data_IF_802645799716
#
_entry.id   IF_802645799716
#
_cell.length_a   1.000
_cell.length_b   1.000
_cell.length_c   1.000
_cell.angle_alpha   90.00
_cell.angle_beta   90.00
_cell.angle_gamma   90.00
#
_symmetry.space_group_name_H-M   'P 1'
#
loop_
_entity.id
_entity.type
_entity.pdbx_description
1 polymer ?
#
# COMPACT_ATOMS: atom_id res chain seq x y z
N UNK A 1 -10.58 4.33 18.18
CA UNK A 1 -9.90 3.51 18.20
C UNK A 1 -8.96 3.29 17.37
N UNK A 2 -7.82 3.19 17.60
CA UNK A 2 -6.75 3.37 16.39
C UNK A 2 -6.41 1.54 16.02
N UNK A 3 -6.11 1.56 14.71
CA UNK A 3 -5.65 0.47 14.19
C UNK A 3 -4.31 0.47 14.18
N UNK A 4 -3.65 -0.22 14.79
CA UNK A 4 -2.30 -0.27 15.19
C UNK A 4 -1.26 -0.97 13.62
N UNK A 5 -0.76 0.13 13.02
CA UNK A 5 0.38 -0.19 12.20
C UNK A 5 1.00 -1.38 12.32
N UNK A 6 1.81 -1.38 13.65
CA UNK A 6 3.15 -1.59 14.10
C UNK A 6 2.79 -3.46 14.10
N UNK A 7 1.27 -3.60 14.10
CA UNK A 7 0.72 -5.15 14.04
C UNK A 7 0.33 -5.34 12.65
N UNK A 8 0.31 -4.61 11.68
CA UNK A 8 0.19 -5.20 10.25
C UNK A 8 1.75 -5.38 9.34
N UNK A 9 2.66 -4.25 9.76
CA UNK A 9 3.38 -3.89 9.60
C UNK A 9 3.99 -5.71 9.70
N UNK A 10 4.64 -6.23 10.60
CA UNK A 10 4.57 -7.88 10.71
C UNK A 10 4.26 -8.85 9.54
N UNK A 11 3.27 -8.42 9.11
CA UNK A 11 2.95 -9.29 8.27
C UNK A 11 3.28 -9.48 7.00
N UNK A 12 4.19 -7.79 6.78
CA UNK A 12 4.52 -7.56 6.00
C UNK A 12 6.12 -8.35 5.40
N UNK A 13 6.62 -7.96 4.07
CA UNK A 13 7.88 -8.62 3.71
C UNK A 13 9.17 -7.61 3.13
N UNK A 14 9.83 -6.78 4.15
CA UNK A 14 10.80 -5.87 4.11
C UNK A 14 11.39 -6.05 3.00
N UNK A 15 11.79 -4.71 2.08
CA UNK A 15 12.18 -4.67 0.86
C UNK A 15 13.41 -3.71 0.93
N UNK A 16 14.24 -4.03 1.80
CA UNK A 16 15.46 -3.58 2.07
C UNK A 16 16.56 -4.32 1.07
N UNK A 17 16.52 -5.40 0.99
CA UNK A 17 17.09 -5.77 -0.44
C UNK A 17 17.25 -5.25 -1.69
N UNK A 18 15.88 -4.48 -1.90
CA UNK A 18 15.99 -3.80 -3.42
C UNK A 18 15.89 -2.23 -2.99
N UNK A 19 16.58 -2.28 -2.06
CA UNK A 19 17.26 -0.55 -1.71
C UNK A 19 15.94 0.19 -1.45
N UNK A 20 14.73 -0.28 -0.89
CA UNK A 20 13.49 0.72 -0.83
C UNK A 20 13.41 0.20 0.67
N UNK A 21 12.94 1.44 1.56
CA UNK A 21 12.86 1.30 2.68
C UNK A 21 11.21 1.54 3.03
N UNK A 22 10.70 0.19 2.49
CA UNK A 22 9.09 -0.27 2.60
C UNK A 22 8.95 -1.72 2.72
N UNK A 23 7.55 -2.00 2.81
CA UNK A 23 6.91 -3.18 2.88
C UNK A 23 6.11 -3.14 2.07
N UNK A 24 6.16 -4.95 1.46
CA UNK A 24 5.29 -5.38 0.91
C UNK A 24 4.34 -6.94 1.22
N UNK A 25 3.01 -6.66 1.09
CA UNK A 25 2.24 -6.94 1.55
C UNK A 25 1.43 -8.28 0.47
N UNK A 26 0.96 -8.79 1.13
CA UNK A 26 -0.13 -10.20 -0.11
C UNK A 26 -1.31 -9.45 0.02
N UNK A 27 -2.07 -10.04 -0.97
CA UNK A 27 -3.50 -9.51 -1.04
C UNK A 27 -4.50 -9.37 -0.46
N UNK A 28 -4.28 -10.18 0.50
CA UNK A 28 -5.26 -10.26 1.76
C UNK A 28 -4.89 -9.68 2.94
N UNK A 29 -3.59 -9.21 3.29
CA UNK A 29 -2.91 -8.44 3.82
C UNK A 29 -3.03 -6.69 3.80
N UNK A 30 -2.89 -7.03 2.70
CA UNK A 30 -3.11 -5.57 1.64
C UNK A 30 -4.39 -4.61 1.89
N UNK A 31 -5.61 -5.61 2.01
CA UNK A 31 -6.70 -4.99 2.15
C UNK A 31 -6.81 -5.03 3.45
N UNK A 32 -6.60 -5.46 4.47
CA UNK A 32 -6.33 -5.35 5.96
C UNK A 32 -5.57 -4.17 5.96
N UNK A 33 -4.50 -3.39 5.67
CA UNK A 33 -3.90 -2.08 5.66
C UNK A 33 -4.52 -1.34 5.05
N UNK A 34 -5.41 -1.57 4.17
CA UNK A 34 -6.67 0.11 3.37
C UNK A 34 -7.04 0.33 4.38
N UNK A 35 -7.85 -0.51 4.92
CA UNK A 35 -9.12 -0.47 6.39
C UNK A 35 -8.05 0.34 7.36
N UNK A 36 -6.83 -0.01 7.63
CA UNK A 36 -5.98 1.10 8.65
C UNK A 36 -5.58 2.09 8.14
N UNK A 37 -5.45 2.53 7.18
CA UNK A 37 -5.22 3.83 6.27
C UNK A 37 -6.41 4.29 6.39
N UNK A 38 -7.61 4.65 5.63
CA UNK A 38 -8.59 4.96 5.88
C UNK A 38 -8.98 4.96 7.37
N UNK A 39 -9.02 4.44 8.29
CA UNK A 39 -9.55 4.43 10.08
C UNK A 39 -8.76 6.06 10.29
N UNK A 40 -7.28 5.95 9.49
CA UNK A 40 -6.18 7.24 10.05
C UNK A 40 -6.29 8.31 9.10
N UNK A 41 -7.47 7.95 8.50
CA UNK A 41 -7.38 9.17 7.20
C UNK A 41 -6.59 9.71 6.59
N UNK A 42 -5.46 8.64 6.14
CA UNK A 42 -4.29 8.93 5.23
C UNK A 42 -4.57 8.59 3.86
N UNK A 43 -4.01 9.60 2.79
CA UNK A 43 -4.06 9.34 1.53
C UNK A 43 -2.55 8.66 0.86
N UNK A 44 -3.04 7.62 -0.20
CA UNK A 44 -2.54 7.07 -0.23
C UNK A 44 -2.27 7.63 -1.96
N UNK A 45 -0.95 8.13 -2.16
CA UNK A 45 -0.40 8.42 -3.01
C UNK A 45 -0.25 7.64 -4.84
N UNK A 46 -0.14 6.39 -4.20
CA UNK A 46 0.19 5.47 -5.29
C UNK A 46 0.79 3.83 -5.04
N UNK A 47 1.62 2.91 -5.40
CA UNK A 47 2.50 1.56 -4.65
C UNK A 47 2.91 1.38 -6.35
N UNK A 48 3.57 -0.02 -5.84
CA UNK A 48 4.31 -0.53 -6.43
C UNK A 48 3.40 -2.00 -6.31
N UNK A 49 3.82 -2.46 -7.54
CA UNK A 49 3.99 -4.60 -7.95
C UNK A 49 4.93 -5.19 -7.66
N UNK A 50 5.14 -6.08 -6.90
CA UNK A 50 6.38 -6.43 -6.30
C UNK A 50 5.87 -8.03 -7.12
N UNK A 51 6.85 -9.14 -7.12
CA UNK A 51 6.17 -10.51 -7.78
C UNK A 51 7.17 -11.66 -6.81
N UNK A 52 6.72 -12.45 -6.15
CA UNK A 52 7.70 -13.51 -5.60
C UNK A 52 8.54 -14.43 -6.80
N UNK A 53 9.85 -14.00 -6.41
CA UNK A 53 10.55 -15.60 -7.51
C UNK A 53 11.86 -16.10 -6.75
N UNK A 54 11.84 -17.01 -6.91
CA UNK A 54 13.39 -17.45 -6.62
C UNK A 54 13.59 -17.14 -4.78
N UNK A 55 12.38 -17.64 -4.25
CA UNK A 55 12.31 -17.15 -2.68
C UNK A 55 12.72 -15.42 -2.44
N UNK A 56 12.31 -14.85 -3.43
CA UNK A 56 12.60 -13.19 -3.21
C UNK A 56 11.69 -12.56 -3.78
N UNK A 57 11.24 -10.99 -3.49
CA UNK A 57 10.47 -10.17 -4.05
C UNK A 57 11.28 -9.79 -5.12
N UNK A 58 10.80 -9.21 -5.84
CA UNK A 58 11.35 -8.81 -7.05
C UNK A 58 10.56 -7.73 -7.60
N UNK A 59 10.98 -6.36 -8.00
CA UNK A 59 10.37 -5.21 -8.81
C UNK A 59 9.94 -5.68 -9.87
N UNK A 60 8.51 -5.37 -10.27
CA UNK A 60 8.42 -5.74 -11.67
C UNK A 60 7.69 -4.75 -12.34
N UNK A 61 7.96 -3.21 -12.19
CA UNK A 61 7.49 -2.51 -12.46
C UNK A 61 6.43 -1.82 -13.00
N UNK A 62 5.60 -2.20 -12.37
CA UNK A 62 4.16 -1.88 -12.51
C UNK A 62 3.63 -1.27 -11.30
N UNK A 63 2.85 -0.26 -11.24
CA UNK A 63 2.72 0.78 -10.56
C UNK A 63 1.58 1.73 -10.60
N UNK A 64 0.67 2.13 -9.93
CA UNK A 64 -0.36 3.05 -9.97
C UNK A 64 0.31 4.11 -8.82
N UNK A 65 -0.86 5.78 -9.24
CA UNK A 65 -0.45 6.60 -8.84
C UNK A 65 -1.60 7.51 -9.08
N UNK A 66 -1.99 8.00 -7.81
CA UNK A 66 -2.85 8.97 -7.02
C UNK A 66 -2.59 10.18 -7.18
N UNK A 67 -3.58 11.08 -7.98
CA UNK A 67 -3.42 12.67 -8.86
C UNK A 67 -3.95 13.03 -7.01
N UNK A 68 -3.44 14.02 -6.52
CA UNK A 68 -4.15 14.75 -5.26
C UNK A 68 -4.90 15.83 -6.28
N UNK A 69 -6.10 15.93 -5.50
CA UNK A 69 -6.96 17.01 -5.78
C UNK A 69 -7.21 18.03 -4.62
N UNK A 70 -8.36 17.42 -3.47
CA UNK A 70 -8.49 18.03 -2.75
C UNK A 70 -8.45 17.36 -1.22
N UNK A 71 -7.12 18.40 -0.40
CA UNK A 71 -6.92 17.27 0.75
C UNK A 71 -8.30 16.93 2.05
N UNK A 72 -9.08 17.67 1.93
CA UNK A 72 -10.63 16.89 2.35
C UNK A 72 -10.97 15.79 1.67
N UNK A 73 -10.87 15.55 0.54
CA UNK A 73 -11.20 14.18 -0.06
C UNK A 73 -10.46 13.08 -0.56
N UNK A 74 -8.90 13.63 -0.77
CA UNK A 74 -7.75 12.74 -1.07
C UNK A 74 -7.73 11.36 -0.61
N UNK A 75 -7.80 11.38 0.81
CA UNK A 75 -7.88 9.98 1.88
C UNK A 75 -9.48 9.20 0.81
N UNK A 76 -10.91 9.91 1.08
CA UNK A 76 -11.87 8.95 0.76
C UNK A 76 -11.66 8.58 -0.77
N UNK A 77 -10.67 9.07 -1.80
CA UNK A 77 -10.82 8.70 -3.16
C UNK A 77 -9.68 8.35 -3.51
N UNK A 78 -8.61 7.83 -2.94
CA UNK A 78 -7.29 7.15 -2.88
C UNK A 78 -7.56 6.18 -2.65
N UNK A 79 -8.20 5.94 -1.79
CA UNK A 79 -8.29 3.99 -1.38
C UNK A 79 -9.35 3.39 -2.13
N UNK A 80 -10.35 3.65 -2.77
CA UNK A 80 -11.26 3.23 -3.35
C UNK A 80 -10.44 2.88 -5.09
N UNK A 81 -9.88 4.20 -5.28
CA UNK A 81 -8.90 3.75 -6.62
C UNK A 81 -7.77 2.71 -6.29
N UNK A 82 -7.30 2.76 -5.27
CA UNK A 82 -6.30 1.51 -4.62
C UNK A 82 -6.57 0.36 -4.65
N UNK A 83 -7.86 0.17 -4.08
CA UNK A 83 -8.46 -1.53 -3.93
C UNK A 83 -8.83 -1.69 -5.58
N UNK A 84 -9.63 -0.92 -6.18
CA UNK A 84 -9.93 -0.92 -7.65
C UNK A 84 -8.66 -1.97 -8.49
N UNK A 85 -7.55 -1.04 -8.62
CA UNK A 85 -6.22 -1.32 -9.14
C UNK A 85 -5.42 -2.98 -8.61
N UNK A 86 -5.58 -2.68 -7.22
CA UNK A 86 -5.25 -4.19 -6.58
C UNK A 86 -6.32 -5.39 -6.75
N UNK A 87 -7.52 -5.42 -6.71
CA UNK A 87 -7.98 -6.25 -7.34
C UNK A 87 -8.05 -6.62 -8.21
N UNK A 88 -8.28 -5.89 -9.65
CA UNK A 88 -8.05 -5.83 -10.61
C UNK A 88 -6.87 -6.47 -11.29
N UNK A 89 -5.03 -6.26 -10.58
CA UNK A 89 -4.34 -6.93 -10.89
C UNK A 89 -4.43 -8.32 -10.67
N UNK A 90 -4.99 -8.31 -9.46
CA UNK A 90 -4.80 -9.69 -9.08
C UNK A 90 -5.88 -10.71 -9.51
N UNK A 91 -6.73 -10.21 -10.54
CA UNK A 91 -8.08 -10.84 -10.67
C UNK A 91 -7.33 -11.54 -12.29
N UNK A 92 -6.34 -10.34 -13.00
CA UNK A 92 -5.85 -10.80 -14.13
C UNK A 92 -4.46 -11.52 -14.12
N UNK A 93 -3.86 -11.32 -13.21
CA UNK A 93 -2.45 -11.70 -12.96
C UNK A 93 -2.10 -13.01 -11.76
N UNK A 94 -3.30 -12.92 -10.97
CA UNK A 94 -2.85 -14.17 -9.94
C UNK A 94 -2.62 -13.57 -8.35
N UNK A 95 -2.44 -14.21 -7.26
CA UNK A 95 -2.52 -14.22 -6.07
C UNK A 95 -0.78 -14.37 -5.86
N UNK A 96 0.05 -14.46 -6.65
CA UNK A 96 1.41 -14.59 -6.25
C UNK A 96 1.81 -12.94 -5.85
N UNK A 97 1.24 -11.67 -6.67
CA UNK A 97 1.99 -10.34 -6.58
C UNK A 97 1.98 -9.94 -4.94
N UNK A 98 2.81 -8.91 -4.59
CA UNK A 98 2.55 -8.20 -3.12
C UNK A 98 2.49 -6.87 -4.12
N UNK A 99 2.05 -6.18 -2.84
CA UNK A 99 2.00 -4.70 -3.04
C UNK A 99 2.19 -3.67 -2.40
N UNK A 100 3.09 -2.89 -2.12
CA UNK A 100 4.02 -1.70 -1.41
C UNK A 100 2.63 -0.37 -1.83
N UNK A 101 2.25 0.35 -0.74
CA UNK A 101 2.02 1.63 -0.92
C UNK A 101 2.56 2.83 -0.35
N UNK A 102 2.21 3.48 -1.18
CA UNK A 102 3.00 4.99 -0.89
C UNK A 102 2.06 5.74 0.09
N UNK A 103 2.11 6.33 1.17
CA UNK A 103 1.50 7.21 2.16
C UNK A 103 1.75 8.53 1.99
N UNK A 104 1.19 9.51 2.25
CA UNK A 104 1.32 10.81 2.87
C UNK A 104 1.47 10.68 3.78
N UNK A 105 2.73 11.69 4.07
CA UNK A 105 3.19 11.70 5.17
C UNK A 105 3.36 12.97 6.07
N UNK A 106 3.24 14.09 4.95
CA UNK A 106 3.19 15.17 5.89
C UNK A 106 2.25 15.96 6.65
N UNK A 107 1.30 15.87 6.47
CA UNK A 107 -0.14 16.27 7.09
C UNK A 107 -0.23 15.15 8.28
N UNK A 108 -0.02 14.10 8.70
CA UNK A 108 -0.37 13.41 9.46
C UNK A 108 0.43 13.65 10.65
N UNK A 109 1.75 14.52 10.19
CA UNK A 109 2.83 15.05 11.45
C UNK A 109 1.94 15.47 12.68
N UNK A 110 2.05 14.47 13.56
CA UNK A 110 1.98 15.32 15.00
C UNK A 110 3.04 16.55 14.99
N UNK A 111 2.06 17.35 15.33
CA UNK A 111 3.47 18.65 16.08
C UNK A 111 3.42 18.23 17.48
N UNK A 112 3.85 17.12 17.64
CA UNK A 112 4.50 17.72 18.53
C UNK A 112 5.20 17.64 19.20
#
# INVERSE_FOLDING_TARGET
>A
MNLNFEHIYKKGINLNHLGINAYAYSYSVILDLLAIVQANNLTILGGDVLFYKNAQLTHIYDNWHYEKQDPTSDCSKSIPQTEKYIKHYVKNHGEHYYFSIILEEGIKKPID
#
